data_IF_455358664147
#
_entry.id   IF_455358664147
#
_cell.length_a   1.000
_cell.length_b   1.000
_cell.length_c   1.000
_cell.angle_alpha   90.00
_cell.angle_beta   90.00
_cell.angle_gamma   90.00
#
_symmetry.space_group_name_H-M   'P 1'
#
loop_
_entity.id
_entity.type
_entity.pdbx_description
1 polymer ?
#
# COMPACT_ATOMS: atom_id res chain seq x y z
N UNK A 1 10.19 -10.89 51.45
CA UNK A 1 10.40 -10.43 49.88
C UNK A 1 8.87 -10.66 48.82
N UNK A 2 8.08 -9.71 48.85
CA UNK A 2 6.67 -9.69 48.12
C UNK A 2 7.19 -9.43 46.58
N UNK A 3 6.63 -10.70 45.94
CA UNK A 3 6.20 -10.61 44.41
C UNK A 3 5.16 -9.52 43.72
N UNK A 4 5.39 -8.40 43.09
CA UNK A 4 4.94 -7.51 42.32
C UNK A 4 4.50 -8.35 41.37
N UNK A 5 3.22 -9.00 41.38
CA UNK A 5 2.32 -8.74 40.09
C UNK A 5 1.72 -7.86 39.55
N UNK A 6 2.36 -7.28 38.76
CA UNK A 6 1.82 -5.79 38.00
C UNK A 6 0.28 -6.69 37.53
N UNK A 7 -0.69 -6.44 37.93
CA UNK A 7 -2.07 -6.74 37.60
C UNK A 7 -2.04 -6.09 36.26
N UNK A 8 -2.20 -6.72 35.42
CA UNK A 8 -3.02 -6.17 34.06
C UNK A 8 -4.44 -5.95 34.10
N UNK A 9 -4.51 -4.84 34.14
CA UNK A 9 -6.10 -4.29 33.76
C UNK A 9 -7.10 -4.84 33.68
N UNK A 10 -7.79 -5.87 33.71
CA UNK A 10 -8.74 -6.89 33.46
C UNK A 10 -10.45 -5.67 33.20
N UNK A 11 -10.24 -4.42 32.26
CA UNK A 11 -11.97 -4.41 31.80
C UNK A 11 -11.76 -4.63 30.43
N UNK A 12 -12.09 -6.20 30.27
CA UNK A 12 -12.63 -7.23 29.69
C UNK A 12 -13.54 -6.32 28.58
N UNK A 13 -13.18 -5.46 27.57
CA UNK A 13 -13.39 -5.18 26.51
C UNK A 13 -13.64 -6.23 25.83
N UNK A 14 -14.74 -6.73 25.35
CA UNK A 14 -15.39 -7.90 24.61
C UNK A 14 -13.87 -8.10 23.24
N UNK A 15 -13.10 -8.79 23.11
CA UNK A 15 -12.21 -8.94 21.80
C UNK A 15 -13.16 -9.31 20.37
N UNK A 16 -12.63 -7.96 19.64
CA UNK A 16 -13.62 -7.99 18.48
C UNK A 16 -13.03 -9.18 17.86
N UNK A 17 -14.36 -10.34 17.13
CA UNK A 17 -13.93 -11.29 16.56
C UNK A 17 -15.15 -10.56 15.57
N UNK A 18 -14.26 -12.17 14.56
CA UNK A 18 -15.00 -11.81 12.98
C UNK A 18 -16.74 -12.65 13.33
N UNK A 19 -17.70 -11.45 13.33
CA UNK A 19 -19.54 -12.59 13.19
C UNK A 19 -19.12 -13.38 11.78
N UNK A 20 -20.36 -14.25 11.72
CA UNK A 20 -20.26 -14.98 10.76
C UNK A 20 -20.56 -14.63 9.43
N UNK A 21 -21.17 -13.64 9.34
CA UNK A 21 -21.39 -12.84 8.14
C UNK A 21 -19.60 -12.42 7.45
N UNK A 22 -18.99 -12.08 8.32
CA UNK A 22 -17.95 -11.56 8.22
C UNK A 22 -17.35 -12.14 7.57
N UNK A 23 -17.16 -13.31 8.49
CA UNK A 23 -15.98 -14.89 8.12
C UNK A 23 -16.75 -15.62 6.38
N UNK A 24 -17.65 -15.46 6.18
CA UNK A 24 -18.20 -15.99 5.20
C UNK A 24 -17.98 -14.93 3.68
N UNK A 25 -18.09 -13.62 3.89
CA UNK A 25 -17.68 -12.82 2.77
C UNK A 25 -16.08 -12.61 3.11
N UNK A 26 -15.44 -13.06 3.81
CA UNK A 26 -13.65 -13.56 3.66
C UNK A 26 -13.71 -14.63 3.54
N UNK A 27 -14.03 -15.36 3.21
CA UNK A 27 -14.08 -17.22 3.22
C UNK A 27 -14.22 -16.54 1.06
N UNK A 28 -15.51 -16.41 0.64
CA UNK A 28 -16.17 -15.99 -0.13
C UNK A 28 -14.66 -15.67 -1.20
N UNK A 29 -14.44 -14.27 -0.61
CA UNK A 29 -13.26 -13.16 -1.36
C UNK A 29 -12.01 -14.22 -1.37
N UNK A 30 -11.39 -15.19 -0.70
CA UNK A 30 -10.62 -16.29 -0.45
C UNK A 30 -10.66 -16.87 -1.58
N UNK A 31 -11.81 -17.37 -1.82
CA UNK A 31 -12.25 -18.65 -2.72
C UNK A 31 -12.66 -18.48 -4.82
N UNK A 32 -12.57 -16.83 -3.99
CA UNK A 32 -12.32 -16.46 -5.85
C UNK A 32 -11.64 -16.19 -5.66
N UNK A 33 -10.34 -15.56 -5.12
CA UNK A 33 -8.68 -15.18 -5.70
C UNK A 33 -8.36 -16.51 -6.03
N UNK A 34 -8.52 -18.00 -5.13
CA UNK A 34 -8.04 -18.71 -5.46
C UNK A 34 -8.44 -19.98 -6.27
N UNK A 35 -10.04 -20.14 -6.47
CA UNK A 35 -10.49 -20.99 -7.29
C UNK A 35 -10.30 -22.36 -6.83
N UNK A 36 -8.92 -22.99 -7.17
CA UNK A 36 -8.58 -24.33 -6.84
C UNK A 36 -7.09 -24.38 -5.64
N UNK A 37 -6.35 -23.47 -6.06
CA UNK A 37 -4.88 -23.61 -5.11
C UNK A 37 -5.02 -23.14 -4.05
N UNK A 38 -5.85 -23.69 -2.87
CA UNK A 38 -6.11 -23.25 -2.02
C UNK A 38 -4.94 -23.97 -1.17
N UNK A 39 -4.57 -22.53 -0.27
CA UNK A 39 -3.21 -23.22 0.50
C UNK A 39 -3.58 -23.56 2.06
N UNK A 40 -4.43 -22.45 2.31
CA UNK A 40 -4.20 -22.34 3.63
C UNK A 40 -6.15 -22.85 4.21
N UNK A 41 -6.14 -24.32 4.44
CA UNK A 41 -7.37 -24.62 5.29
C UNK A 41 -8.57 -23.59 5.51
N UNK A 42 -9.74 -23.69 4.51
CA UNK A 42 -10.86 -22.51 5.95
C UNK A 42 -10.56 -22.45 6.87
N UNK A 43 -10.77 -23.38 7.86
CA UNK A 43 -10.52 -23.20 9.56
C UNK A 43 -9.38 -22.59 9.75
N UNK A 44 -8.31 -23.13 9.21
CA UNK A 44 -7.04 -22.51 9.72
C UNK A 44 -6.99 -20.94 9.11
N UNK A 45 -7.56 -20.41 8.12
CA UNK A 45 -7.70 -19.15 7.66
C UNK A 45 -8.84 -18.14 8.27
N UNK A 46 -9.70 -18.68 8.53
CA UNK A 46 -10.96 -17.88 9.47
C UNK A 46 -10.08 -17.68 10.95
N UNK A 47 -9.75 -18.87 11.60
CA UNK A 47 -9.33 -18.80 12.75
C UNK A 47 -7.51 -18.11 13.18
N UNK A 48 -6.50 -17.63 12.06
CA UNK A 48 -5.71 -16.89 11.68
C UNK A 48 -5.77 -15.50 11.71
N UNK A 49 -7.49 -14.99 11.07
CA UNK A 49 -7.90 -13.95 10.63
C UNK A 49 -8.38 -13.24 12.68
N UNK A 50 -9.35 -14.25 13.02
CA UNK A 50 -9.92 -13.95 14.26
C UNK A 50 -8.47 -13.48 15.73
N UNK A 51 -7.26 -14.74 15.53
CA UNK A 51 -6.40 -14.53 16.41
C UNK A 51 -5.14 -13.03 15.89
N UNK A 52 -5.25 -13.03 14.67
CA UNK A 52 -5.15 -11.48 14.07
C UNK A 52 -5.74 -10.68 14.59
N UNK A 53 -7.08 -10.48 15.09
CA UNK A 53 -7.97 -9.35 15.38
C UNK A 53 -7.57 -8.94 16.69
N UNK A 54 -7.85 -10.33 17.47
CA UNK A 54 -7.45 -10.35 18.94
C UNK A 54 -6.15 -9.81 19.34
N UNK A 55 -5.20 -10.22 18.65
CA UNK A 55 -3.41 -9.48 18.80
C UNK A 55 -4.03 -7.95 17.92
N UNK A 56 -4.51 -7.70 17.34
CA UNK A 56 -4.13 -6.09 16.67
C UNK A 56 -4.92 -5.28 18.20
N UNK A 57 -5.49 -5.79 19.22
CA UNK A 57 -6.46 -4.66 20.08
C UNK A 57 -5.42 -5.01 21.21
N UNK A 58 -4.61 -5.75 21.58
CA UNK A 58 -3.72 -6.33 22.25
C UNK A 58 -2.61 -5.15 22.68
N UNK A 59 -2.19 -4.76 23.39
CA UNK A 59 -1.16 -3.51 24.08
C UNK A 59 0.46 -4.14 24.88
N UNK A 60 1.32 -3.72 24.28
CA UNK A 60 3.06 -4.07 24.98
C UNK A 60 3.12 -2.99 25.61
N UNK A 61 3.55 -2.99 26.70
CA UNK A 61 3.80 -1.08 26.96
C UNK A 61 3.10 -0.27 27.03
N UNK A 62 1.57 -0.40 27.08
CA UNK A 62 0.96 0.77 26.70
C UNK A 62 0.52 0.84 25.43
N UNK A 63 1.47 0.42 24.38
CA UNK A 63 0.81 0.64 23.27
C UNK A 63 0.47 -0.34 22.08
N UNK A 64 -0.44 0.10 21.23
CA UNK A 64 -1.08 -1.40 20.64
C UNK A 64 -0.17 -2.18 19.41
N UNK A 65 -0.22 -3.26 19.37
CA UNK A 65 0.81 -4.09 18.47
C UNK A 65 0.54 -3.94 17.31
N UNK A 66 1.32 -3.35 16.58
CA UNK A 66 1.74 -2.90 14.83
C UNK A 66 2.99 -4.53 14.40
N UNK A 67 2.50 -5.01 13.56
CA UNK A 67 3.24 -6.23 13.07
C UNK A 67 2.71 -6.79 11.88
N UNK A 68 3.83 -7.48 11.03
CA UNK A 68 3.32 -7.84 9.68
C UNK A 68 3.60 -9.45 10.18
N UNK A 69 2.85 -10.26 9.31
CA UNK A 69 3.31 -11.45 9.60
C UNK A 69 2.96 -12.21 8.12
N UNK A 70 3.95 -12.92 7.72
CA UNK A 70 4.12 -13.57 6.22
C UNK A 70 3.97 -15.14 6.90
N UNK A 71 2.62 -15.63 5.73
CA UNK A 71 1.98 -17.38 5.76
C UNK A 71 2.28 -17.49 4.79
N UNK A 72 3.15 -18.49 4.74
CA UNK A 72 4.13 -19.66 3.89
C UNK A 72 2.61 -20.38 3.39
N UNK A 73 2.60 -20.52 1.96
CA UNK A 73 1.77 -20.73 1.26
C UNK A 73 2.15 -22.63 0.48
N UNK A 74 3.35 -22.95 0.53
CA UNK A 74 3.63 -24.06 0.04
C UNK A 74 4.64 -25.13 1.49
N UNK A 75 3.77 -26.37 1.38
CA UNK A 75 4.53 -27.13 2.42
C UNK A 75 5.92 -27.81 2.49
N UNK A 76 6.47 -28.11 1.07
CA UNK A 76 6.94 -28.93 0.48
C UNK A 76 8.29 -28.37 -0.66
N UNK A 77 8.96 -27.73 0.06
CA UNK A 77 10.08 -27.39 -0.43
C UNK A 77 11.26 -26.81 0.05
N UNK A 78 13.06 -26.78 -0.46
CA UNK A 78 14.00 -25.76 0.05
C UNK A 78 13.77 -24.86 -0.65
N UNK A 79 13.42 -24.08 -0.18
CA UNK A 79 13.32 -22.32 -0.56
C UNK A 79 14.25 -21.56 -0.98
N UNK A 80 14.73 -21.28 -2.18
CA UNK A 80 15.88 -20.34 -2.39
C UNK A 80 14.88 -18.78 -2.30
N UNK A 81 15.27 -18.32 -1.49
CA UNK A 81 15.30 -16.41 -1.44
C UNK A 81 15.72 -16.13 -2.29
N UNK A 82 14.82 -15.17 -2.71
CA UNK A 82 15.44 -14.23 -4.03
C UNK A 82 16.05 -13.18 -3.66
N UNK A 83 16.97 -12.44 -4.24
CA UNK A 83 18.02 -11.43 -4.26
C UNK A 83 17.84 -10.17 -3.63
N UNK A 84 17.74 -9.22 -2.22
CA UNK A 84 16.67 -8.45 -1.76
C UNK A 84 15.81 -8.90 -0.81
N UNK A 85 15.42 -10.15 -0.24
CA UNK A 85 14.98 -11.30 0.39
C UNK A 85 15.98 -11.74 1.60
N UNK A 86 16.09 -11.26 2.79
CA UNK A 86 16.62 -12.81 3.57
C UNK A 86 15.34 -13.16 5.10
N UNK A 87 16.04 -14.38 5.13
CA UNK A 87 15.16 -14.81 5.91
C UNK A 87 16.23 -15.08 6.68
N UNK A 88 15.97 -15.57 8.08
CA UNK A 88 16.47 -15.07 9.71
C UNK A 88 15.88 -16.61 10.45
N UNK A 89 16.12 -17.62 9.95
CA UNK A 89 15.60 -18.79 10.89
C UNK A 89 15.68 -18.49 12.59
N UNK A 90 14.63 -18.58 12.97
CA UNK A 90 14.64 -19.19 14.62
C UNK A 90 14.66 -20.51 15.24
N UNK A 91 14.95 -20.61 16.52
CA UNK A 91 14.30 -21.93 16.94
C UNK A 91 13.03 -21.84 17.04
N UNK A 92 12.37 -22.62 16.35
CA UNK A 92 10.94 -23.27 15.61
C UNK A 92 9.70 -23.09 16.96
N UNK A 93 8.95 -21.72 17.23
CA UNK A 93 8.11 -22.16 18.06
C UNK A 93 6.00 -22.35 18.06
N UNK A 94 6.08 -23.70 18.38
CA UNK A 94 5.02 -24.18 17.96
C UNK A 94 3.78 -23.99 18.98
N UNK A 95 2.59 -23.07 17.87
CA UNK A 95 1.29 -22.26 18.67
C UNK A 95 0.26 -23.23 18.61
N UNK A 96 -1.27 -22.96 19.44
CA UNK A 96 -2.18 -23.23 18.47
C UNK A 96 -3.21 -22.04 18.19
N UNK A 97 -2.59 -20.98 18.56
CA UNK A 97 -3.28 -19.61 18.00
C UNK A 97 -2.16 -19.08 17.96
N UNK A 98 -2.50 -17.52 17.20
CA UNK A 98 -1.26 -16.43 17.09
C UNK A 98 -1.58 -15.63 18.86
N UNK A 99 -0.83 -15.84 19.72
CA UNK A 99 -0.84 -15.59 20.72
C UNK A 99 -0.32 -14.70 21.25
N UNK A 100 -0.37 -13.29 21.68
CA UNK A 100 0.59 -12.84 22.30
C UNK A 100 1.48 -12.45 23.11
N UNK A 101 0.94 -13.57 24.10
CA UNK A 101 2.20 -14.77 25.55
C UNK A 101 3.42 -14.78 24.61
N UNK A 102 3.30 -15.92 23.47
CA UNK A 102 4.20 -16.08 22.51
C UNK A 102 5.19 -15.46 21.38
N UNK A 103 4.25 -14.22 21.02
CA UNK A 103 4.85 -13.68 19.56
C UNK A 103 5.31 -12.26 20.49
N UNK A 104 5.09 -12.05 21.69
CA UNK A 104 5.60 -10.48 22.40
C UNK A 104 6.83 -10.27 22.01
N UNK A 105 7.86 -11.64 22.45
CA UNK A 105 9.62 -11.33 22.20
C UNK A 105 9.85 -11.13 20.60
N UNK A 106 9.20 -10.93 19.65
CA UNK A 106 9.05 -11.05 18.46
C UNK A 106 8.44 -9.68 17.48
N UNK A 107 7.20 -9.25 18.03
CA UNK A 107 6.71 -8.49 17.44
C UNK A 107 7.65 -7.26 17.45
N UNK A 108 7.91 -6.43 17.83
CA UNK A 108 8.47 -5.33 17.99
C UNK A 108 10.04 -5.54 16.81
N UNK A 109 10.25 -6.18 16.73
CA UNK A 109 11.59 -6.66 15.71
C UNK A 109 10.51 -6.32 14.36
N UNK A 110 9.28 -6.85 14.02
CA UNK A 110 8.50 -7.31 13.12
C UNK A 110 8.17 -5.62 13.01
N UNK A 111 7.83 -4.55 13.76
CA UNK A 111 7.42 -3.79 13.95
C UNK A 111 7.83 -2.69 13.07
N UNK A 112 9.13 -3.18 12.45
CA UNK A 112 10.08 -2.60 11.16
C UNK A 112 9.27 -2.31 9.50
N UNK A 113 8.97 -1.23 8.88
CA UNK A 113 8.17 -1.32 7.80
C UNK A 113 8.45 -2.33 6.55
N UNK A 114 9.89 -3.05 6.93
CA UNK A 114 10.32 -4.56 6.04
C UNK A 114 10.84 -5.75 6.28
N UNK A 115 9.89 -5.63 7.64
CA UNK A 115 10.39 -7.10 8.55
C UNK A 115 8.78 -7.99 8.84
N UNK A 116 8.81 -9.00 8.41
CA UNK A 116 7.46 -9.72 8.43
C UNK A 116 7.85 -11.33 9.47
N UNK A 117 6.91 -11.31 10.58
CA UNK A 117 7.15 -13.06 11.06
C UNK A 117 6.71 -13.91 10.07
N UNK A 118 7.71 -15.06 10.18
CA UNK A 118 7.14 -15.95 9.13
C UNK A 118 6.14 -16.82 10.20
N UNK A 119 5.40 -17.38 9.64
CA UNK A 119 4.10 -18.49 10.53
C UNK A 119 3.80 -19.27 9.02
N UNK A 120 4.47 -20.66 9.58
CA UNK A 120 3.78 -21.90 8.62
C UNK A 120 2.25 -22.42 9.01
N UNK A 121 1.43 -22.90 8.62
CA UNK A 121 0.72 -23.84 8.59
C UNK A 121 0.58 -24.97 8.70
N UNK A 122 0.46 -25.50 9.94
CA UNK A 122 1.16 -26.70 10.36
C UNK A 122 -0.18 -27.72 11.26
N UNK A 123 -0.77 -28.82 11.42
CA UNK A 123 -1.23 -29.82 11.15
C UNK A 123 -0.58 -30.94 12.20
N UNK A 124 -0.13 -30.73 13.65
CA UNK A 124 0.48 -31.17 14.08
C UNK A 124 -0.16 -31.58 15.83
N UNK A 125 -0.73 -32.38 16.18
CA UNK A 125 -1.86 -32.60 17.00
C UNK A 125 -2.23 -31.27 17.52
N UNK A 126 -2.11 -30.69 18.35
CA UNK A 126 -2.85 -29.98 18.97
C UNK A 126 -2.54 -28.03 18.54
N UNK A 127 -1.80 -28.24 17.44
CA UNK A 127 -0.81 -27.13 17.18
C UNK A 127 -1.08 -26.94 15.86
N UNK A 128 -1.76 -25.45 15.66
CA UNK A 128 -2.03 -25.23 14.03
C UNK A 128 -1.07 -24.26 13.19
N UNK A 129 -0.03 -23.33 14.45
CA UNK A 129 0.82 -22.47 13.35
C UNK A 129 1.85 -23.04 14.19
N UNK A 130 3.20 -22.19 13.40
CA UNK A 130 4.50 -22.07 13.96
C UNK A 130 5.29 -21.51 13.14
N UNK A 131 5.99 -20.53 14.27
CA UNK A 131 6.83 -19.40 13.74
C UNK A 131 8.23 -19.77 13.54
N UNK A 132 8.53 -19.52 12.17
CA UNK A 132 9.99 -20.11 11.65
C UNK A 132 11.24 -18.77 11.99
N UNK A 133 10.71 -17.65 11.96
CA UNK A 133 11.43 -16.80 11.85
C UNK A 133 10.93 -15.27 11.57
N UNK A 134 11.88 -14.69 11.05
CA UNK A 134 11.86 -12.80 10.06
C UNK A 134 11.79 -13.21 8.69
N UNK A 135 11.48 -12.85 8.21
CA UNK A 135 11.73 -12.53 6.51
C UNK A 135 11.81 -10.62 6.22
N UNK A 136 13.14 -10.56 6.09
CA UNK A 136 13.06 -9.15 5.62
C UNK A 136 13.82 -8.77 4.11
N UNK A 137 12.90 -7.84 4.08
CA UNK A 137 13.26 -6.73 2.87
C UNK A 137 14.06 -5.91 3.03
N UNK A 138 14.74 -5.84 1.68
CA UNK A 138 15.88 -4.77 1.86
C UNK A 138 15.54 -3.58 1.65
N UNK A 139 14.78 -3.42 0.76
CA UNK A 139 14.33 -2.18 0.52
C UNK A 139 12.19 -1.96 0.77
N UNK A 140 11.59 -2.86 0.30
CA UNK A 140 10.39 -3.04 0.95
C UNK A 140 9.87 -4.43 -0.01
N UNK A 141 8.96 -4.74 0.71
CA UNK A 141 7.48 -5.77 -0.58
C UNK A 141 7.41 -5.27 -1.63
N UNK A 142 6.90 -4.05 -1.93
CA UNK A 142 6.60 -3.30 -3.12
C UNK A 142 8.04 -3.33 -3.80
N UNK A 143 9.18 -2.81 -3.65
CA UNK A 143 9.99 -2.37 -4.00
C UNK A 143 10.69 -4.03 -5.02
N UNK A 144 10.58 -4.92 -3.93
CA UNK A 144 10.57 -6.40 -4.35
C UNK A 144 9.50 -6.79 -5.19
N UNK A 145 8.65 -6.50 -5.13
CA UNK A 145 7.28 -7.15 -6.24
C UNK A 145 7.66 -6.36 -7.80
N UNK A 146 7.80 -5.06 -7.58
CA UNK A 146 7.98 -4.38 -9.16
C UNK A 146 9.44 -4.98 -9.75
N UNK A 147 10.63 -5.23 -8.83
CA UNK A 147 11.84 -5.43 -9.52
C UNK A 147 11.71 -7.44 -10.35
N UNK A 148 10.95 -7.84 -9.38
CA UNK A 148 10.40 -9.52 -10.06
C UNK A 148 9.00 -9.91 -10.56
N UNK A 149 8.52 -8.97 -10.41
CA UNK A 149 6.71 -9.21 -11.09
C UNK A 149 7.12 -9.26 -12.54
N UNK A 150 6.92 -10.70 -13.37
CA UNK A 150 6.89 -11.49 -14.25
C UNK A 150 5.63 -10.58 -15.26
N UNK A 151 4.68 -10.04 -15.09
CA UNK A 151 3.74 -9.11 -15.67
C UNK A 151 4.37 -8.02 -15.75
N UNK A 152 5.46 -7.43 -15.20
CA UNK A 152 6.53 -6.00 -15.59
C UNK A 152 7.19 -6.66 -16.32
N UNK A 153 7.72 -7.54 -16.79
CA UNK A 153 8.59 -8.00 -17.66
C UNK A 153 8.28 -8.84 -19.51
N UNK A 154 6.82 -8.94 -19.15
CA UNK A 154 5.93 -10.38 -20.48
C UNK A 154 4.64 -9.66 -20.08
N UNK A 155 3.95 -8.95 -20.68
CA UNK A 155 2.71 -8.81 -20.95
C UNK A 155 1.71 -10.20 -21.52
N UNK A 156 2.48 -10.87 -21.59
CA UNK A 156 1.59 -12.20 -22.13
C UNK A 156 1.21 -12.96 -20.99
N UNK A 157 0.30 -13.09 -20.49
CA UNK A 157 -0.85 -13.70 -19.79
C UNK A 157 -0.96 -15.00 -20.44
N UNK A 158 0.19 -15.82 -20.77
CA UNK A 158 0.18 -17.20 -21.77
C UNK A 158 -0.33 -18.05 -20.59
N UNK A 159 -1.62 -18.79 -20.50
CA UNK A 159 -1.75 -19.95 -19.27
C UNK A 159 -0.89 -20.87 -19.35
N UNK A 160 0.47 -20.77 -19.70
CA UNK A 160 1.60 -22.10 -19.76
C UNK A 160 1.41 -23.15 -19.14
N UNK A 161 0.47 -23.75 -19.24
CA UNK A 161 0.75 -25.09 -19.38
C UNK A 161 1.78 -26.00 -19.78
N UNK A 162 2.73 -26.52 -18.91
CA UNK A 162 4.28 -26.84 -19.23
C UNK A 162 5.42 -26.10 -19.04
N UNK A 163 5.91 -25.02 -19.28
CA UNK A 163 6.84 -24.29 -19.02
C UNK A 163 7.08 -23.79 -17.48
N UNK A 164 7.93 -23.95 -16.93
CA UNK A 164 8.27 -23.57 -15.81
C UNK A 164 9.23 -22.64 -16.18
N UNK A 165 8.98 -20.87 -16.03
CA UNK A 165 9.96 -20.00 -16.15
C UNK A 165 10.76 -19.72 -15.43
N UNK A 166 12.24 -20.18 -15.17
CA UNK A 166 12.70 -19.43 -14.22
C UNK A 166 13.11 -18.39 -13.22
N UNK A 167 11.83 -17.63 -13.62
CA UNK A 167 11.19 -16.45 -12.61
C UNK A 167 10.04 -16.74 -11.92
N UNK A 168 9.29 -17.73 -12.30
CA UNK A 168 7.95 -18.26 -11.14
C UNK A 168 9.01 -19.62 -10.36
N UNK A 169 10.26 -19.78 -10.54
CA UNK A 169 11.16 -20.82 -9.69
C UNK A 169 11.75 -19.72 -8.58
N UNK A 170 11.99 -19.03 -8.68
CA UNK A 170 12.87 -18.22 -7.84
C UNK A 170 11.55 -17.22 -6.96
N UNK A 171 10.69 -16.89 -7.16
CA UNK A 171 9.91 -16.12 -6.68
C UNK A 171 8.34 -17.27 -6.29
N UNK A 172 8.04 -18.20 -6.46
CA UNK A 172 6.98 -19.10 -6.91
C UNK A 172 6.72 -19.31 -5.59
N UNK A 173 7.56 -18.99 -3.88
CA UNK A 173 7.19 -18.90 -2.49
C UNK A 173 6.20 -17.66 -1.97
N UNK A 174 6.28 -17.16 -2.86
CA UNK A 174 5.65 -15.95 -2.95
C UNK A 174 4.35 -15.99 -3.38
N UNK A 175 4.01 -16.65 -4.61
CA UNK A 175 3.04 -17.11 -5.45
C UNK A 175 1.93 -18.01 -5.13
N UNK A 176 1.21 -17.65 -3.39
CA UNK A 176 0.30 -18.57 -2.82
C UNK A 176 0.30 -18.31 -1.50
N UNK A 177 1.52 -17.20 -1.29
CA UNK A 177 1.78 -17.12 0.23
C UNK A 177 0.97 -15.90 0.69
N UNK A 178 0.41 -15.65 1.71
CA UNK A 178 -0.35 -14.36 2.27
C UNK A 178 0.33 -13.70 3.30
N UNK A 179 0.19 -12.15 3.09
CA UNK A 179 0.75 -11.12 3.77
C UNK A 179 -0.32 -10.70 4.54
N UNK A 180 -0.02 -10.19 5.86
CA UNK A 180 -0.99 -10.20 6.93
C UNK A 180 -0.24 -8.47 7.33
N UNK A 181 -0.77 -7.63 7.35
CA UNK A 181 -0.61 -6.27 8.39
C UNK A 181 -1.46 -6.33 9.34
N UNK A 182 -1.22 -6.03 10.56
CA UNK A 182 -1.76 -6.14 11.95
C UNK A 182 -1.67 -4.62 12.11
N UNK A 183 -2.64 -3.96 12.47
CA UNK A 183 -2.53 -2.27 13.21
C UNK A 183 -3.75 -1.92 13.93
N UNK A 184 -3.83 -1.62 15.30
CA UNK A 184 -4.47 -1.36 15.94
C UNK A 184 -5.97 -1.47 15.78
N UNK A 185 -6.34 -2.62 15.74
CA UNK A 185 -8.13 -3.07 15.15
C UNK A 185 -8.31 -3.01 14.00
N UNK A 186 -7.42 -2.85 13.53
CA UNK A 186 -6.70 -3.19 11.92
C UNK A 186 -6.35 -4.53 11.14
N UNK A 187 -6.67 -5.27 10.40
CA UNK A 187 -6.13 -6.48 9.54
C UNK A 187 -6.30 -5.73 8.30
N UNK A 188 -4.99 -6.08 7.27
CA UNK A 188 -5.03 -5.95 5.66
C UNK A 188 -4.24 -7.41 5.34
N UNK A 189 -5.33 -7.88 4.67
CA UNK A 189 -4.81 -8.98 4.13
C UNK A 189 -4.61 -8.80 2.73
N UNK A 190 -3.41 -9.35 2.10
CA UNK A 190 -2.95 -9.44 0.79
C UNK A 190 -2.15 -10.70 0.20
N UNK A 191 -2.22 -10.73 -1.10
CA UNK A 191 -1.46 -11.95 -1.66
C UNK A 191 -0.62 -11.63 -2.76
N UNK A 192 0.76 -11.72 -2.30
CA UNK A 192 1.77 -10.92 -2.95
C UNK A 192 1.64 -9.63 -3.42
N UNK A 193 1.05 -8.81 -4.14
CA UNK A 193 1.15 -7.61 -4.40
C UNK A 193 -0.42 -7.11 -4.11
N UNK A 194 -1.66 -7.54 -4.46
CA UNK A 194 -3.07 -7.74 -4.27
C UNK A 194 -3.57 -7.45 -2.87
N UNK A 195 -3.66 -6.64 -2.38
CA UNK A 195 -4.14 -6.13 -1.08
C UNK A 195 -5.87 -6.16 -1.61
N UNK A 196 -6.86 -7.52 -0.98
CA UNK A 196 -8.06 -7.70 -1.42
C UNK A 196 -9.08 -7.36 -0.19
N UNK A 197 -9.06 -7.71 1.34
CA UNK A 197 -9.39 -7.06 1.95
C UNK A 197 -9.01 -6.71 3.15
N UNK A 198 -9.57 -5.28 4.28
CA UNK A 198 -9.44 -5.11 5.17
C UNK A 198 -10.43 -5.16 6.43
N UNK A 199 -10.05 -6.04 7.43
CA UNK A 199 -11.01 -6.20 8.20
C UNK A 199 -10.50 -5.11 9.47
N UNK A 200 -11.39 -4.29 9.65
CA UNK A 200 -11.23 -3.40 10.77
C UNK A 200 -12.69 -2.84 11.91
N UNK A 201 -12.54 -2.82 13.27
CA UNK A 201 -13.26 -3.38 13.85
C UNK A 201 -14.55 -4.14 13.44
N UNK A 202 -13.90 -5.81 12.99
CA UNK A 202 -14.80 -6.68 12.81
C UNK A 202 -15.84 -6.82 11.80
N UNK A 203 -15.64 -5.48 10.98
CA UNK A 203 -16.50 -5.37 9.72
C UNK A 203 -15.18 -5.91 8.19
N UNK A 204 -15.76 -6.25 7.03
CA UNK A 204 -14.98 -6.15 6.11
C UNK A 204 -15.07 -5.21 5.29
N UNK A 205 -13.79 -4.44 4.94
CA UNK A 205 -14.16 -3.25 3.37
C UNK A 205 -12.96 -3.58 2.74
N UNK A 206 -13.14 -3.25 1.62
CA UNK A 206 -12.51 -3.13 0.51
C UNK A 206 -11.65 -2.17 0.33
N UNK A 207 -9.97 -2.37 -0.10
CA UNK A 207 -9.21 -1.77 -0.30
C UNK A 207 -9.89 -0.57 -1.80
N UNK A 208 -9.62 0.45 -1.74
CA UNK A 208 -10.55 1.39 -3.04
C UNK A 208 -9.37 0.96 -3.97
N UNK A 209 -10.06 0.38 -4.73
CA UNK A 209 -8.97 0.16 -6.23
C UNK A 209 -8.97 1.48 -6.89
N UNK A 210 -7.81 2.71 -6.09
CA UNK A 210 -7.48 3.30 -6.77
C UNK A 210 -6.67 3.28 -8.15
N UNK A 211 -6.46 2.40 -8.98
CA UNK A 211 -5.45 2.50 -9.64
C UNK A 211 -5.68 3.06 -11.21
N UNK A 212 -7.13 3.05 -11.10
CA UNK A 212 -7.70 3.77 -12.64
C UNK A 212 -7.45 4.94 -12.29
N UNK A 213 -7.72 5.17 -10.96
CA UNK A 213 -7.49 7.04 -10.36
C UNK A 213 -6.24 7.73 -10.54
N UNK A 214 -5.28 6.75 -10.17
CA UNK A 214 -3.68 7.32 -10.76
C UNK A 214 -3.38 7.23 -12.13
N UNK A 215 -4.01 6.15 -12.89
CA UNK A 215 -4.34 6.84 -14.54
C UNK A 215 -4.27 7.56 -14.48
N UNK A 216 -5.39 8.19 -14.46
CA UNK A 216 -6.30 9.51 -14.76
C UNK A 216 -5.29 10.58 -14.11
N UNK A 217 -4.86 10.75 -13.13
CA UNK A 217 -3.62 11.41 -12.39
C UNK A 217 -3.12 11.89 -13.47
N UNK A 218 -2.39 10.68 -14.11
CA UNK A 218 -1.27 10.42 -14.94
C UNK A 218 -1.96 11.76 -16.05
N UNK A 219 -2.85 10.90 -16.72
CA UNK A 219 -3.45 11.93 -18.15
C UNK A 219 -3.68 13.15 -18.04
N UNK A 220 -4.34 13.21 -16.69
CA UNK A 220 -4.48 14.72 -16.50
C UNK A 220 -3.36 15.71 -16.50
N UNK A 221 -2.04 14.73 -15.90
CA UNK A 221 -0.71 16.10 -15.76
C UNK A 221 -0.11 15.94 -17.44
N UNK A 222 -0.45 16.47 -17.44
CA UNK A 222 -0.24 16.66 -19.21
C UNK A 222 1.30 17.24 -19.66
N UNK A 223 1.79 18.13 -18.80
CA UNK A 223 3.30 18.41 -18.90
C UNK A 223 3.78 17.39 -18.67
N UNK A 224 4.01 16.72 -17.60
CA UNK A 224 4.28 15.53 -17.14
C UNK A 224 4.41 14.14 -17.93
N UNK A 225 3.10 13.78 -18.76
CA UNK A 225 2.72 13.00 -19.83
C UNK A 225 3.79 13.06 -20.98
N UNK A 226 3.90 14.76 -21.27
CA UNK A 226 4.49 15.09 -22.58
C UNK A 226 6.12 14.71 -22.63
N UNK A 227 6.80 15.05 -21.30
CA UNK A 227 7.45 14.62 -20.62
C UNK A 227 8.34 13.00 -21.18
N UNK A 228 7.40 12.61 -20.36
CA UNK A 228 7.39 10.52 -20.84
C UNK A 228 7.36 10.42 -21.99
N UNK A 229 6.87 11.03 -22.81
CA UNK A 229 6.44 10.83 -24.03
C UNK A 229 7.82 10.97 -24.78
N UNK A 230 8.49 12.31 -24.53
CA UNK A 230 9.84 12.57 -25.27
C UNK A 230 10.88 12.09 -24.23
N UNK A 231 10.89 11.52 -23.55
CA UNK A 231 11.99 10.43 -23.39
C UNK A 231 11.85 9.13 -23.74
N UNK A 232 10.82 8.73 -24.28
CA UNK A 232 10.64 7.11 -24.70
C UNK A 232 10.79 7.67 -26.23
N UNK A 233 10.37 8.40 -26.89
CA UNK A 233 10.70 8.87 -28.37
C UNK A 233 12.28 8.88 -28.47
N UNK A 234 12.83 9.88 -27.72
CA UNK A 234 14.72 10.11 -27.32
C UNK A 234 15.48 8.80 -27.47
N UNK A 235 14.91 7.73 -27.44
CA UNK A 235 15.42 6.24 -26.68
C UNK A 235 14.35 5.00 -27.37
N UNK A 236 13.50 5.17 -28.89
CA UNK A 236 13.04 4.70 -29.62
C UNK A 236 14.01 4.44 -30.77
N UNK A 237 14.42 2.80 -31.19
CA UNK A 237 15.01 2.07 -31.93
C UNK A 237 16.82 1.95 -31.13
N UNK A 238 16.85 2.72 -29.72
CA UNK A 238 17.73 1.88 -28.94
C UNK A 238 18.21 0.68 -28.33
N UNK A 239 19.11 0.52 -27.88
CA UNK A 239 19.47 -0.99 -27.03
C UNK A 239 18.96 -0.58 -25.71
N UNK A 240 18.29 0.65 -25.32
CA UNK A 240 17.63 0.53 -24.30
C UNK A 240 16.40 1.29 -24.47
N UNK A 241 15.39 0.88 -25.40
CA UNK A 241 13.93 1.18 -25.37
C UNK A 241 13.25 0.99 -24.39
N UNK A 242 12.53 2.27 -23.85
CA UNK A 242 11.96 1.95 -22.66
C UNK A 242 10.16 1.91 -23.46
N UNK A 243 9.25 1.68 -22.94
CA UNK A 243 7.89 1.12 -23.08
C UNK A 243 6.72 2.30 -22.07
N UNK A 244 6.21 3.44 -22.76
CA UNK A 244 5.52 4.30 -21.83
C UNK A 244 4.36 3.55 -21.07
N UNK A 245 3.64 2.56 -21.78
CA UNK A 245 3.21 1.84 -20.38
C UNK A 245 3.58 1.43 -19.16
N UNK A 246 5.52 0.82 -19.37
CA UNK A 246 5.65 0.44 -18.39
C UNK A 246 6.29 1.70 -17.19
N UNK A 247 6.50 2.61 -17.80
CA UNK A 247 6.60 4.12 -17.25
C UNK A 247 5.40 4.68 -16.49
N UNK A 248 4.27 4.70 -17.13
CA UNK A 248 3.30 4.81 -16.40
C UNK A 248 2.50 4.15 -15.22
N UNK A 249 2.86 2.74 -15.62
CA UNK A 249 2.50 1.60 -14.25
C UNK A 249 3.21 1.71 -13.12
N UNK A 250 4.98 2.56 -12.93
CA UNK A 250 5.48 2.88 -12.11
C UNK A 250 5.52 3.66 -11.50
N UNK A 251 4.65 5.01 -12.30
CA UNK A 251 4.09 6.38 -11.43
C UNK A 251 2.86 5.73 -11.08
N UNK A 252 1.89 5.34 -11.63
CA UNK A 252 0.53 4.53 -10.94
C UNK A 252 1.10 3.92 -9.39
N UNK A 253 1.83 3.28 -9.53
CA UNK A 253 2.42 2.38 -7.96
C UNK A 253 2.63 3.56 -7.21
N UNK A 254 3.63 4.55 -7.45
CA UNK A 254 3.99 5.39 -6.67
C UNK A 254 2.68 6.12 -6.07
N UNK A 255 1.61 6.98 -7.24
CA UNK A 255 0.46 7.42 -6.61
C UNK A 255 -0.27 6.57 -5.86
N UNK A 256 -0.78 5.29 -6.49
CA UNK A 256 -1.71 4.52 -5.12
C UNK A 256 -0.71 4.43 -3.66
N UNK A 257 0.54 4.30 -3.96
CA UNK A 257 1.27 4.34 -2.43
C UNK A 257 0.94 5.01 -1.58
N UNK A 258 1.12 6.61 -2.24
CA UNK A 258 1.04 7.58 -1.54
C UNK A 258 -0.23 7.63 -0.78
N UNK A 259 -1.41 7.60 -1.63
CA UNK A 259 -2.68 7.78 -0.95
C UNK A 259 -3.09 6.58 -0.78
N UNK A 260 -2.54 5.39 -0.41
CA UNK A 260 -2.60 4.00 0.48
C UNK A 260 -2.40 4.56 1.53
N UNK A 261 -0.69 4.83 1.77
CA UNK A 261 -0.08 4.89 2.78
C UNK A 261 -0.30 6.28 3.90
N UNK A 262 -1.14 7.48 3.08
CA UNK A 262 -1.67 8.63 3.73
C UNK A 262 -3.20 7.88 4.16
N UNK A 263 -3.82 6.92 3.78
CA UNK A 263 -5.08 6.26 4.18
C UNK A 263 -4.87 5.82 5.91
N UNK A 264 -3.61 4.52 5.50
CA UNK A 264 -2.92 4.01 6.48
C UNK A 264 -2.84 5.18 7.95
N UNK A 265 -2.30 5.97 7.33
CA UNK A 265 -1.45 6.81 8.38
C UNK A 265 -2.72 7.88 9.35
N UNK A 266 -4.34 7.65 8.86
CA UNK A 266 -4.80 8.59 8.96
C UNK A 266 -5.58 9.81 8.98
N UNK A 267 -4.67 10.12 8.35
CA UNK A 267 -4.39 11.46 8.40
C UNK A 267 -5.55 12.81 8.58
N UNK A 268 -6.35 12.50 6.97
CA UNK A 268 -7.41 13.10 7.05
C UNK A 268 -6.75 14.27 6.07
N UNK A 269 -6.97 13.85 4.59
CA UNK A 269 -6.27 14.49 3.64
C UNK A 269 -7.25 14.77 2.41
N UNK A 270 -7.02 16.28 1.55
CA UNK A 270 -7.68 16.27 -0.15
C UNK A 270 -5.91 16.44 -0.77
N UNK A 271 -5.95 15.62 -2.01
CA UNK A 271 -5.16 15.48 -3.05
C UNK A 271 -5.51 16.40 -4.02
N UNK A 272 -4.99 17.25 -4.72
CA UNK A 272 -5.87 17.77 -6.12
C UNK A 272 -4.25 17.65 -7.29
N UNK A 273 -4.90 16.98 -8.11
CA UNK A 273 -4.14 16.61 -9.23
C UNK A 273 -4.42 17.42 -10.37
N UNK A 274 -3.40 17.68 -11.14
CA UNK A 274 -2.97 18.34 -12.63
C UNK A 274 -3.66 20.02 -12.73
N UNK A 275 -3.30 20.76 -11.54
CA UNK A 275 -3.58 22.38 -11.30
C UNK A 275 -2.74 22.80 -12.40
N UNK A 276 -3.73 24.03 -12.93
CA UNK A 276 -2.69 24.55 -14.15
C UNK A 276 -2.25 26.08 -13.60
N UNK A 277 -3.15 26.53 -12.68
CA UNK A 277 -2.92 27.97 -11.67
C UNK A 277 -1.84 28.35 -10.84
N UNK A 278 -2.31 29.49 -10.69
CA UNK A 278 -0.94 30.06 -9.72
C UNK A 278 -1.86 29.12 -8.25
N UNK A 279 -1.03 28.92 -6.97
CA UNK A 279 -1.02 28.24 -6.33
C UNK A 279 -1.48 29.18 -5.23
N UNK A 280 -1.06 30.94 -5.24
CA UNK A 280 -1.24 32.00 -4.53
C UNK A 280 -2.53 32.53 -5.42
N UNK A 281 -3.43 32.18 -5.98
CA UNK A 281 -4.94 32.80 -6.47
C UNK A 281 -5.53 32.80 -5.09
N UNK A 282 -5.80 33.99 -5.16
CA UNK A 282 -6.80 34.42 -3.39
C UNK A 282 -8.38 33.99 -3.72
N UNK A 283 -8.48 34.18 -5.44
CA UNK A 283 -10.28 33.53 -5.70
C UNK A 283 -10.65 32.23 -5.52
N UNK A 284 -8.95 31.49 -5.42
CA UNK A 284 -9.10 29.62 -5.02
C UNK A 284 -8.91 29.15 -4.25
N UNK A 285 -7.89 30.05 -3.39
CA UNK A 285 -7.49 29.56 -2.29
C UNK A 285 -7.15 30.51 -1.00
N UNK A 286 -7.56 30.09 0.42
CA UNK A 286 -7.34 31.51 1.45
C UNK A 286 -6.17 31.44 2.02
N UNK A 287 -5.62 32.60 2.02
CA UNK A 287 -3.89 32.52 2.71
C UNK A 287 -4.03 31.47 3.65
N UNK A 288 -2.75 31.18 3.92
CA UNK A 288 -1.64 30.54 5.10
C UNK A 288 -1.43 29.17 4.15
N UNK A 289 -1.20 29.01 3.15
CA UNK A 289 -0.93 27.71 2.76
C UNK A 289 0.82 27.37 2.69
N UNK A 290 1.43 26.67 3.36
CA UNK A 290 2.83 26.25 3.12
C UNK A 290 3.09 25.99 1.54
N UNK A 291 4.25 27.10 1.27
CA UNK A 291 4.70 27.51 -0.32
C UNK A 291 5.55 26.24 -0.55
N UNK A 292 5.69 25.10 -1.10
CA UNK A 292 6.93 24.09 -1.40
C UNK A 292 6.92 23.69 -2.76
N UNK A 293 8.25 23.00 -2.55
CA UNK A 293 8.43 22.52 -4.19
C UNK A 293 8.61 20.73 -3.78
N UNK A 294 7.79 19.81 -3.89
CA UNK A 294 8.07 18.60 -3.90
C UNK A 294 8.39 17.91 -5.06
N UNK A 295 9.56 17.89 -5.68
CA UNK A 295 9.66 17.38 -7.58
C UNK A 295 9.55 16.14 -7.89
N UNK A 296 8.26 15.26 -7.49
CA UNK A 296 8.31 14.52 -7.59
C UNK A 296 8.52 13.55 -8.84
N UNK A 297 7.22 14.69 -9.96
CA UNK A 297 7.11 14.08 -11.56
C UNK A 297 8.46 14.56 -12.02
N UNK A 298 8.32 15.74 -12.13
CA UNK A 298 10.28 16.31 -12.52
C UNK A 298 11.27 15.34 -12.10
N UNK A 299 11.69 14.98 -10.70
CA UNK A 299 12.84 13.91 -10.66
C UNK A 299 12.71 12.45 -11.19
N UNK A 300 11.01 12.03 -11.15
CA UNK A 300 10.93 10.82 -11.94
C UNK A 300 11.43 10.57 -13.22
N UNK A 301 10.92 12.20 -14.00
CA UNK A 301 11.24 12.10 -15.29
C UNK A 301 12.76 11.91 -15.81
N UNK A 302 13.82 13.15 -14.51
CA UNK A 302 15.21 12.69 -14.49
C UNK A 302 15.77 11.48 -14.55
N UNK A 303 15.28 10.78 -13.49
CA UNK A 303 15.29 9.32 -13.31
C UNK A 303 15.70 8.32 -14.65
N UNK A 304 14.52 8.79 -15.32
CA UNK A 304 13.96 8.19 -16.23
C UNK A 304 15.07 8.05 -17.52
N UNK A 305 15.35 9.60 -17.85
CA UNK A 305 16.64 9.92 -18.32
C UNK A 305 18.06 9.36 -18.13
N UNK A 306 18.25 9.64 -17.06
CA UNK A 306 19.66 8.60 -16.53
C UNK A 306 19.79 7.22 -16.41
N UNK A 307 18.28 6.35 -16.31
CA UNK A 307 18.53 5.13 -16.22
C UNK A 307 18.79 4.47 -17.78
N UNK A 308 20.46 3.66 -18.17
CA UNK A 308 20.68 2.91 -19.05
C UNK A 308 20.95 1.76 -18.63
N UNK A 309 21.08 0.76 -19.56
CA UNK A 309 20.91 -0.76 -19.56
C UNK A 309 22.75 -1.06 -18.68
N UNK A 310 23.78 -0.06 -19.24
CA UNK A 310 25.12 -0.18 -18.65
C UNK A 310 24.59 0.24 -17.30
N UNK A 311 25.17 -0.07 -16.30
CA UNK A 311 25.58 0.81 -14.84
C UNK A 311 24.44 1.33 -14.08
N UNK A 312 24.16 0.75 -12.89
CA UNK A 312 23.61 1.63 -11.69
C UNK A 312 24.48 2.10 -11.61
N UNK A 313 24.79 3.42 -12.09
CA UNK A 313 25.07 4.62 -12.21
C UNK A 313 24.96 4.93 -10.58
N UNK A 314 25.97 5.64 -10.32
CA UNK A 314 25.44 6.45 -8.28
C UNK A 314 24.29 7.57 -8.51
N UNK A 315 24.77 8.17 -9.92
CA UNK A 315 23.68 9.03 -10.17
C UNK A 315 21.92 8.71 -10.23
N UNK A 316 22.14 7.62 -10.19
CA UNK A 316 20.35 6.73 -11.09
C UNK A 316 20.16 6.13 -9.54
N UNK A 317 21.39 5.71 -8.70
CA UNK A 317 20.80 5.47 -7.48
C UNK A 317 20.34 6.64 -6.44
N UNK A 318 21.73 7.39 -6.31
CA UNK A 318 20.93 8.80 -6.23
C UNK A 318 19.23 9.68 -6.80
N UNK A 319 18.55 9.53 -7.56
CA UNK A 319 17.50 9.85 -8.28
C UNK A 319 16.63 9.31 -7.66
N UNK A 320 16.86 7.92 -7.62
CA UNK A 320 15.59 6.59 -7.26
C UNK A 320 15.74 7.11 -5.46
N UNK A 321 16.52 7.39 -4.69
CA UNK A 321 16.61 7.43 -3.20
C UNK A 321 15.37 9.01 -3.21
N UNK A 322 15.67 10.15 -4.20
CA UNK A 322 15.34 11.60 -4.05
C UNK A 322 13.61 10.86 -4.26
N UNK A 323 13.06 10.23 -5.09
CA UNK A 323 11.77 9.92 -5.65
C UNK A 323 11.28 9.12 -4.36
N UNK A 324 11.71 8.26 -3.74
CA UNK A 324 11.38 7.49 -2.89
C UNK A 324 11.90 8.65 -1.25
N UNK A 325 12.40 9.74 -1.81
CA UNK A 325 12.22 10.46 0.10
C UNK A 325 10.94 11.73 -0.62
N UNK A 326 10.78 11.79 -1.88
CA UNK A 326 9.61 12.91 -2.12
C UNK A 326 8.76 12.27 -1.97
N UNK A 327 8.30 11.09 -2.39
CA UNK A 327 7.03 10.12 -1.67
C UNK A 327 7.23 10.04 -0.40
N UNK A 328 7.99 9.76 0.66
CA UNK A 328 7.87 9.69 2.10
C UNK A 328 7.29 11.48 2.22
N UNK A 329 7.91 12.22 1.98
CA UNK A 329 7.90 13.60 2.13
C UNK A 329 6.25 13.97 2.24
N UNK A 330 5.27 13.82 0.74
CA UNK A 330 4.00 13.76 0.56
C UNK A 330 3.01 12.98 1.68
N UNK A 331 3.70 11.85 2.05
CA UNK A 331 2.86 11.25 2.72
C UNK A 331 3.04 12.00 4.44
N UNK A 332 4.01 12.56 4.26
CA UNK A 332 4.15 13.56 6.02
C UNK A 332 3.48 14.67 6.42
N UNK A 333 3.70 15.60 4.85
CA UNK A 333 2.79 16.80 4.74
C UNK A 333 1.31 16.45 4.79
N UNK A 334 0.87 15.21 4.07
CA UNK A 334 -0.59 14.94 4.39
C UNK A 334 -1.17 15.29 5.48
N UNK A 335 -0.55 15.52 6.77
CA UNK A 335 -1.03 15.49 8.19
C UNK A 335 -1.24 17.11 8.25
N UNK A 336 -0.91 17.84 7.39
CA UNK A 336 -1.30 19.38 7.58
C UNK A 336 -2.69 19.45 7.00
N UNK A 337 -3.12 20.48 7.68
CA UNK A 337 -5.05 20.60 7.80
C UNK A 337 -4.72 21.00 6.62
N UNK A 338 -5.77 21.24 5.87
CA UNK A 338 -6.23 21.31 4.46
C UNK A 338 -5.78 20.59 2.96
N UNK A 339 -5.83 21.08 1.71
CA UNK A 339 -5.48 20.01 1.08
C UNK A 339 -3.93 20.33 0.32
N UNK A 340 -3.59 19.28 -0.37
CA UNK A 340 -2.10 19.12 -1.13
C UNK A 340 -2.39 19.12 -2.48
N UNK A 341 -1.74 20.49 -3.28
CA UNK A 341 -2.18 20.85 -4.87
C UNK A 341 -0.92 20.15 -5.10
N UNK A 342 -1.03 19.76 -6.56
CA UNK A 342 -0.06 18.97 -7.44
C UNK A 342 -0.62 19.81 -8.77
N UNK A 343 0.87 19.98 -9.07
CA UNK A 343 0.65 20.71 -11.07
C UNK A 343 0.72 19.52 -11.61
N UNK A 344 0.78 20.76 -13.04
CA UNK A 344 0.48 19.57 -14.18
C UNK A 344 1.83 18.83 -14.55
N UNK A 345 2.98 18.95 -13.79
CA UNK A 345 4.16 17.88 -13.83
C UNK A 345 4.26 16.96 -12.79
N UNK A 346 3.06 16.60 -11.75
CA UNK A 346 2.90 15.96 -10.78
C UNK A 346 3.77 16.21 -9.72
N UNK A 347 3.97 17.47 -9.61
CA UNK A 347 4.97 18.14 -8.33
C UNK A 347 4.36 19.00 -7.16
N UNK A 348 4.04 18.56 -6.27
CA UNK A 348 3.94 19.17 -4.88
C UNK A 348 3.75 20.46 -4.90
N UNK A 349 3.34 21.37 -4.77
CA UNK A 349 3.96 23.57 -4.99
C UNK A 349 3.04 23.77 -3.68
N UNK A 350 1.88 23.25 -3.02
CA UNK A 350 1.85 23.48 -1.95
C UNK A 350 1.14 22.36 -0.76
N UNK A 351 0.96 22.67 0.67
CA UNK A 351 0.31 22.06 1.38
C UNK A 351 -0.22 23.22 2.34
N UNK A 352 -1.22 22.50 2.73
CA UNK A 352 -2.50 22.68 3.99
C UNK A 352 -2.82 24.04 3.24
N UNK A 353 -3.51 23.97 2.31
CA UNK A 353 -3.81 24.94 1.43
C UNK A 353 -5.81 24.61 1.48
N UNK A 354 -6.05 25.95 2.11
CA UNK A 354 -7.44 25.91 2.06
C UNK A 354 -8.25 26.23 0.91
N UNK A 355 -9.04 24.93 0.41
CA UNK A 355 -9.97 25.73 -0.90
C UNK A 355 -10.59 26.41 -0.83
N UNK A 356 -11.29 27.57 -1.41
CA UNK A 356 -12.66 28.08 -1.54
C UNK A 356 -13.63 27.06 -2.32
N UNK A 357 -14.59 26.71 -1.85
CA UNK A 357 -15.74 26.48 -1.95
C UNK A 357 -16.56 27.43 -2.97
N UNK A 358 -16.84 26.80 -4.21
CA UNK A 358 -18.09 27.45 -4.43
C UNK A 358 -19.65 27.09 -3.86
N UNK A 359 -20.35 27.46 -4.25
CA UNK A 359 -22.23 26.83 -3.95
C UNK A 359 -22.01 25.65 -4.74
N UNK A 360 -21.81 24.34 -3.96
CA UNK A 360 -22.08 23.33 -4.86
C UNK A 360 -23.24 22.84 -4.18
N UNK A 361 -24.69 23.27 -5.39
CA UNK A 361 -26.06 23.09 -5.76
C UNK A 361 -26.17 21.83 -4.77
N UNK A 362 -25.01 20.65 -5.18
CA UNK A 362 -25.50 19.26 -5.20
C UNK A 362 -25.39 19.07 -3.99
N UNK A 363 -26.73 18.53 -3.05
CA UNK A 363 -26.99 18.10 -1.91
C UNK A 363 -26.14 17.04 -1.77
N UNK A 364 -24.67 16.79 -1.39
CA UNK A 364 -24.10 15.75 -1.65
C UNK A 364 -23.87 15.00 -0.17
N UNK A 365 -24.27 14.15 0.06
CA UNK A 365 -23.84 13.14 1.41
C UNK A 365 -22.25 13.12 1.31
N UNK A 366 -21.93 14.19 2.62
CA UNK A 366 -20.34 14.04 2.68
C UNK A 366 -19.56 15.35 3.83
N UNK A 367 -18.72 14.90 4.32
CA UNK A 367 -18.02 16.05 5.48
C UNK A 367 -17.44 16.91 4.21
N UNK A 368 -17.26 17.77 5.17
CA UNK A 368 -16.52 19.84 4.44
C UNK A 368 -15.26 19.11 3.98
N UNK A 369 -14.20 18.16 4.19
CA UNK A 369 -13.07 17.95 3.28
C UNK A 369 -13.80 17.42 1.54
N UNK A 370 -15.13 16.62 1.65
CA UNK A 370 -15.09 16.48 0.27
C UNK A 370 -15.92 17.39 -0.54
N UNK A 371 -16.87 18.39 0.21
CA UNK A 371 -17.61 19.49 -0.84
C UNK A 371 -16.56 20.05 -0.68
N UNK A 372 -15.92 20.95 -0.11
CA UNK A 372 -14.45 21.74 -0.74
C UNK A 372 -13.89 21.35 -1.77
N UNK A 373 -12.99 20.29 -2.26
CA UNK A 373 -12.51 19.11 -2.63
C UNK A 373 -13.62 19.11 -4.48
N UNK A 374 -14.68 18.20 -4.53
CA UNK A 374 -15.81 18.76 -5.10
C UNK A 374 -16.14 19.77 -6.08
N UNK A 375 -16.17 20.96 -5.32
CA UNK A 375 -16.48 22.49 -5.76
C UNK A 375 -15.41 23.15 -6.16
N UNK A 376 -13.90 22.63 -6.14
CA UNK A 376 -12.85 23.17 -6.49
C UNK A 376 -12.42 22.16 -7.83
N UNK A 377 -12.81 20.76 -7.56
CA UNK A 377 -12.48 19.99 -9.07
C UNK A 377 -13.29 20.33 -10.51
N UNK A 378 -14.64 20.45 -9.94
CA UNK A 378 -16.08 20.73 -10.79
C UNK A 378 -15.34 22.25 -11.76
N UNK A 379 -15.00 23.16 -10.85
CA UNK A 379 -14.12 23.79 -11.19
C UNK A 379 -12.93 24.49 -11.99
N UNK A 380 -12.58 23.82 -11.69
CA UNK A 380 -10.78 23.67 -12.39
C UNK A 380 -10.65 22.68 -12.87
N UNK A 381 -11.24 21.80 -13.36
CA UNK A 381 -10.90 20.41 -14.27
C UNK A 381 -10.05 19.08 -13.51
N UNK A 382 -9.59 19.59 -12.44
CA UNK A 382 -8.51 18.85 -11.82
C UNK A 382 -9.28 17.39 -10.72
N UNK A 383 -8.65 16.41 -10.68
CA UNK A 383 -8.66 15.37 -10.16
C UNK A 383 -8.43 15.53 -8.08
N UNK A 384 -9.85 15.14 -7.87
CA UNK A 384 -9.47 15.29 -6.34
C UNK A 384 -9.21 14.13 -5.77
N UNK A 385 -8.58 13.27 -4.41
CA UNK A 385 -8.60 12.26 -4.02
C UNK A 385 -8.65 13.11 -2.35
N UNK A 386 -10.02 12.52 -1.95
CA UNK A 386 -10.50 12.54 -0.88
C UNK A 386 -10.50 11.56 0.05
N UNK A 387 -9.54 11.60 1.42
CA UNK A 387 -9.01 10.80 2.32
C UNK A 387 -9.70 10.88 3.52
N UNK A 388 -10.48 10.36 4.33
CA UNK A 388 -10.96 10.37 5.98
C UNK A 388 -10.38 9.93 6.64
N UNK A 389 -10.26 10.33 7.75
CA UNK A 389 -9.61 10.04 9.14
C UNK A 389 -9.55 8.51 9.77
N UNK A 390 -11.03 8.03 8.96
CA UNK A 390 -11.10 6.70 8.86
C UNK A 390 -10.57 5.69 7.73
N UNK A 391 -9.61 6.35 6.95
CA UNK A 391 -8.84 6.01 6.10
C UNK A 391 -9.70 5.27 5.03
N UNK A 392 -10.94 6.09 4.42
CA UNK A 392 -11.97 5.60 3.34
C UNK A 392 -11.12 6.45 2.22
N UNK A 393 -11.27 6.26 0.99
CA UNK A 393 -10.81 6.81 0.01
C UNK A 393 -11.69 6.96 -0.72
N UNK A 394 -11.89 8.38 -1.31
CA UNK A 394 -12.52 8.91 -2.22
C UNK A 394 -12.23 8.95 -3.78
N UNK A 395 -12.79 9.30 -4.72
CA UNK A 395 -11.98 10.12 -5.90
C UNK A 395 -13.02 10.56 -6.36
N UNK A 396 -12.74 12.12 -6.93
CA UNK A 396 -13.52 13.03 -7.55
C UNK A 396 -12.57 13.48 -8.50
N UNK A 397 -13.84 12.60 -9.61
CA UNK A 397 -12.93 13.34 -11.10
C UNK A 397 -14.39 14.00 -11.85
N UNK A 398 -14.30 14.68 -12.75
CA UNK A 398 -14.92 15.84 -13.53
C UNK A 398 -15.31 14.94 -14.57
N UNK A 399 -15.48 13.68 -14.53
CA UNK A 399 -16.39 12.69 -15.78
C UNK A 399 -17.45 13.21 -15.76
N UNK A 400 -17.83 13.88 -16.97
CA UNK A 400 -19.18 14.09 -17.64
C UNK A 400 -19.61 15.49 -17.82
N UNK A 401 -18.56 16.37 -17.74
CA UNK A 401 -19.04 18.16 -18.47
C UNK A 401 -18.36 18.10 -20.11
N UNK A 402 -18.95 17.19 -20.96
CA UNK A 402 -18.56 17.96 -22.43
C UNK A 402 -18.58 18.97 -22.42
N UNK A 403 -18.10 20.07 -22.59
CA UNK A 403 -18.15 21.43 -23.06
C UNK A 403 -19.13 21.55 -24.64
#
# INVERSE_FOLDING_TARGET
MTNNERQFSSKDIPAIVLSEEVKTIALNRYHSLYKTNCIIPDDDFTKLLNDSLVLSQQKVEGRFISTKLFIQGYTDGNFIWPKGVQFIEIQSVLMKNLEIGVLKAYVEIAGDRNTFLVIKVINQGSYRFKLEGFLIFEDSLQAFINNYNPFTISSSIIPVQGSKSKIKDKIGCFYGSMFLSIDHGRIEVSFFNTKFFIVEKGVISEHPDIRNASMQIIDISSNFQKALESVVNERNNTEDEINLSILKFQVSTILVEIMLNTSKARHGSILIFGFEGNPNDLDLFRPGAIKLKVPLGSEFIELTKRTGPTYFSPETEASSKKVKLYKNAIISLSKTDGAMIFNKDLDLVSAGTILKGGESSKVGLGGARRKSAEAFTSKTGTIGIVISQDGKITVLSNEGKKT
#
